data_IF_542846896126
#
_entry.id   IF_542846896126
#
_cell.length_a   1.000
_cell.length_b   1.000
_cell.length_c   1.000
_cell.angle_alpha   90.00
_cell.angle_beta   90.00
_cell.angle_gamma   90.00
#
_symmetry.space_group_name_H-M   'P 1'
#
loop_
_entity.id
_entity.type
_entity.pdbx_description
1 polymer ?
#
# COMPACT_ATOMS: atom_id res chain seq x y z
N UNK A 1 13.29 -0.94 68.66
CA UNK A 1 13.47 0.58 68.38
C UNK A 1 13.02 0.38 66.64
N UNK A 2 12.46 -0.41 66.03
CA UNK A 2 12.27 -0.97 65.02
C UNK A 2 11.64 -0.94 64.14
N UNK A 3 10.10 -0.55 64.24
CA UNK A 3 8.77 -0.41 63.54
C UNK A 3 8.35 1.14 62.78
N UNK A 4 9.34 2.20 64.10
CA UNK A 4 8.94 3.56 63.48
C UNK A 4 10.32 3.69 62.22
N UNK A 5 11.17 3.02 62.16
CA UNK A 5 12.09 3.18 60.59
C UNK A 5 11.84 3.14 60.10
N UNK A 6 10.89 1.28 59.87
CA UNK A 6 10.86 0.85 58.98
C UNK A 6 9.30 1.51 58.30
N UNK A 7 8.78 1.70 59.05
CA UNK A 7 7.65 2.89 58.47
C UNK A 7 7.80 3.81 57.96
N UNK A 8 9.07 4.52 58.01
CA UNK A 8 9.64 5.46 57.39
C UNK A 8 10.57 4.79 56.11
N UNK A 9 10.81 3.98 55.77
CA UNK A 9 11.54 3.71 54.53
C UNK A 9 10.40 3.26 53.44
N UNK A 10 9.22 2.44 54.04
CA UNK A 10 8.01 2.04 53.11
C UNK A 10 7.15 3.36 52.76
N UNK A 11 7.26 4.52 53.72
CA UNK A 11 6.35 5.41 52.77
C UNK A 11 7.18 6.51 51.80
N UNK A 12 8.43 6.38 52.14
CA UNK A 12 9.71 7.18 51.47
C UNK A 12 9.93 6.26 50.05
N UNK A 13 9.76 4.90 50.15
CA UNK A 13 9.83 3.81 48.89
C UNK A 13 8.37 4.09 48.03
N UNK A 14 7.20 4.42 48.25
CA UNK A 14 5.82 4.27 48.17
C UNK A 14 6.15 5.96 47.23
N UNK A 15 6.74 7.52 47.94
CA UNK A 15 6.17 7.93 47.43
C UNK A 15 7.26 8.08 46.32
N UNK A 16 8.34 7.36 46.01
CA UNK A 16 9.54 7.30 44.79
C UNK A 16 9.06 6.57 43.95
N UNK A 17 7.84 5.18 44.37
CA UNK A 17 7.62 4.55 43.03
C UNK A 17 6.65 5.33 42.63
N UNK A 18 5.81 6.28 43.43
CA UNK A 18 4.58 7.00 42.57
C UNK A 18 4.99 8.39 41.95
N UNK A 19 5.89 8.97 42.18
CA UNK A 19 7.16 9.67 41.68
C UNK A 19 7.12 8.92 40.22
N UNK A 20 7.90 7.88 40.14
CA UNK A 20 8.22 7.43 39.10
C UNK A 20 7.19 6.79 38.34
N UNK A 21 6.20 6.29 38.75
CA UNK A 21 4.74 5.82 38.02
C UNK A 21 4.24 7.79 37.18
N UNK A 22 4.29 8.86 37.54
CA UNK A 22 4.14 9.80 37.88
C UNK A 22 5.01 10.35 36.50
N UNK A 23 6.11 10.41 36.19
CA UNK A 23 7.04 10.42 34.99
C UNK A 23 6.60 9.92 33.95
N UNK A 24 6.48 8.22 34.20
CA UNK A 24 6.15 7.14 33.56
C UNK A 24 5.00 7.54 32.65
N UNK A 25 3.85 8.11 33.14
CA UNK A 25 2.69 8.74 32.85
C UNK A 25 2.95 10.13 31.67
N UNK A 26 4.05 10.96 32.00
CA UNK A 26 4.08 11.77 31.49
C UNK A 26 5.03 11.70 30.46
N UNK A 27 6.14 10.93 30.55
CA UNK A 27 6.76 10.74 29.18
C UNK A 27 6.42 9.95 28.42
N UNK A 28 4.95 9.05 27.86
CA UNK A 28 3.70 8.24 27.44
C UNK A 28 3.09 9.45 26.61
N UNK A 29 2.82 10.71 27.12
CA UNK A 29 1.85 11.98 26.79
C UNK A 29 2.58 12.32 25.54
N UNK A 30 3.96 12.19 25.45
CA UNK A 30 4.87 13.13 24.59
C UNK A 30 5.19 12.33 22.97
N UNK A 31 4.65 11.42 22.36
CA UNK A 31 4.71 10.64 21.36
C UNK A 31 4.18 12.41 20.70
N UNK A 32 4.85 12.75 20.34
CA UNK A 32 4.44 14.25 19.14
C UNK A 32 4.01 13.43 18.23
N UNK A 33 2.43 13.82 17.94
CA UNK A 33 1.49 13.40 16.66
C UNK A 33 2.59 14.04 15.68
N UNK A 34 3.40 13.51 14.38
CA UNK A 34 4.14 13.83 13.61
C UNK A 34 3.12 14.57 12.67
N UNK A 35 3.39 15.90 12.32
CA UNK A 35 2.36 16.81 11.80
C UNK A 35 2.28 15.81 10.91
N UNK A 36 0.62 15.81 10.20
CA UNK A 36 0.19 15.12 9.01
C UNK A 36 0.54 16.52 8.19
N UNK A 37 1.54 15.55 7.18
CA UNK A 37 1.36 15.71 5.44
C UNK A 37 0.69 16.55 5.45
N UNK A 38 0.83 17.30 4.63
CA UNK A 38 -0.98 18.52 4.10
C UNK A 38 -0.72 17.50 2.77
N UNK A 39 -2.39 17.04 2.37
CA UNK A 39 -2.66 15.87 1.20
C UNK A 39 -2.11 16.72 0.36
N UNK A 40 -1.28 16.40 -0.44
CA UNK A 40 -0.74 16.68 -1.76
C UNK A 40 -1.42 15.61 -3.10
N UNK A 41 -2.20 16.76 -3.88
CA UNK A 41 -3.01 16.22 -4.49
C UNK A 41 -2.14 15.24 -6.08
N UNK A 42 -2.56 13.78 -5.61
CA UNK A 42 -1.77 12.57 -6.48
C UNK A 42 -2.10 12.92 -7.79
N UNK A 43 -1.68 13.06 -8.95
CA UNK A 43 -1.81 13.09 -10.35
C UNK A 43 -1.86 11.82 -10.83
N UNK A 44 -3.32 11.11 -10.45
CA UNK A 44 -2.71 10.00 -11.30
C UNK A 44 -3.07 9.00 -12.51
N UNK A 45 -3.48 10.08 -13.85
CA UNK A 45 -3.64 10.10 -15.19
C UNK A 45 -2.08 10.63 -15.95
N UNK A 46 -1.85 9.33 -16.05
CA UNK A 46 -0.07 9.04 -16.84
C UNK A 46 -0.31 10.10 -17.43
N UNK A 47 -1.08 10.44 -18.63
CA UNK A 47 -1.39 11.07 -20.19
C UNK A 47 -1.15 12.80 -19.67
N UNK A 48 -1.09 13.27 -18.90
CA UNK A 48 -0.94 14.65 -18.14
C UNK A 48 0.01 15.05 -18.24
N UNK A 49 1.43 14.27 -18.41
CA UNK A 49 2.60 14.46 -18.21
C UNK A 49 3.27 13.70 -19.52
N UNK A 50 2.83 13.52 -20.63
CA UNK A 50 3.17 13.43 -21.73
C UNK A 50 4.21 14.56 -22.78
N UNK A 51 2.96 16.22 -22.02
CA UNK A 51 3.50 17.38 -22.71
C UNK A 51 4.82 17.59 -22.01
N UNK A 52 4.86 17.34 -20.84
CA UNK A 52 5.78 17.90 -20.16
C UNK A 52 7.19 17.56 -19.91
N UNK A 53 6.99 16.38 -20.16
CA UNK A 53 7.82 14.95 -20.19
C UNK A 53 8.00 14.08 -21.30
N UNK A 54 7.92 14.23 -22.82
CA UNK A 54 7.97 13.54 -23.55
C UNK A 54 8.62 12.28 -23.92
N UNK A 55 10.29 12.34 -23.57
CA UNK A 55 10.76 11.39 -23.61
C UNK A 55 10.73 10.33 -22.35
N UNK A 56 10.34 10.51 -21.38
CA UNK A 56 10.21 9.69 -20.40
C UNK A 56 8.91 9.05 -20.35
N UNK A 57 8.26 10.22 -20.90
CA UNK A 57 6.50 9.25 -20.85
C UNK A 57 6.56 8.64 -22.52
N UNK A 58 7.13 8.63 -23.69
CA UNK A 58 7.48 7.62 -24.65
C UNK A 58 8.04 5.97 -24.10
N UNK A 59 9.07 6.23 -23.43
CA UNK A 59 9.97 5.30 -22.92
C UNK A 59 9.10 4.74 -21.60
N UNK A 60 7.88 5.30 -21.40
CA UNK A 60 6.85 4.21 -20.13
C UNK A 60 6.44 3.46 -21.02
N UNK A 61 5.66 4.23 -21.71
CA UNK A 61 4.60 3.56 -23.08
C UNK A 61 4.98 2.68 -23.57
N UNK A 62 6.54 2.59 -24.04
CA UNK A 62 6.88 1.64 -24.41
C UNK A 62 7.10 0.40 -24.19
N UNK A 63 6.55 -0.18 -22.52
CA UNK A 63 6.57 -1.38 -21.70
C UNK A 63 5.86 -1.85 -22.53
N UNK A 64 4.62 -1.29 -23.19
CA UNK A 64 3.56 -1.98 -23.82
C UNK A 64 3.96 -3.24 -24.95
N UNK A 65 5.12 -2.80 -25.63
CA UNK A 65 5.71 -3.53 -26.28
C UNK A 65 6.26 -4.98 -25.71
N UNK A 66 6.28 -5.15 -24.12
CA UNK A 66 7.08 -6.37 -23.82
C UNK A 66 4.97 -7.01 -23.06
N UNK A 67 4.43 -7.19 -24.19
CA UNK A 67 3.17 -7.95 -24.81
C UNK A 67 3.02 -9.48 -23.93
N UNK A 68 4.26 -10.33 -23.81
CA UNK A 68 3.75 -11.59 -24.56
C UNK A 68 3.77 -12.35 -22.57
N UNK A 69 2.54 -12.93 -22.51
CA UNK A 69 1.76 -13.45 -21.57
C UNK A 69 2.26 -14.95 -21.39
N UNK A 70 3.20 -15.51 -20.63
CA UNK A 70 3.82 -16.90 -20.11
C UNK A 70 3.37 -17.29 -19.19
N UNK A 71 2.15 -18.30 -19.41
CA UNK A 71 1.78 -18.95 -18.36
C UNK A 71 3.17 -20.01 -17.78
N UNK A 72 3.10 -19.81 -16.31
CA UNK A 72 3.89 -20.58 -15.52
C UNK A 72 3.75 -21.78 -15.33
N UNK A 73 2.68 -21.92 -14.37
CA UNK A 73 2.14 -23.18 -14.57
C UNK A 73 1.72 -24.60 -15.97
N UNK A 74 1.61 -23.64 -17.06
CA UNK A 74 2.10 -24.66 -18.00
C UNK A 74 3.41 -25.08 -18.63
N UNK A 75 3.95 -24.21 -18.31
CA UNK A 75 5.58 -24.17 -18.14
C UNK A 75 5.89 -25.24 -17.26
N UNK A 76 5.53 -25.10 -15.94
CA UNK A 76 6.17 -26.17 -14.56
C UNK A 76 4.77 -26.44 -13.94
N UNK A 77 4.02 -27.43 -14.21
CA UNK A 77 2.92 -27.98 -13.63
C UNK A 77 3.07 -28.47 -12.19
N UNK A 78 4.68 -28.51 -11.71
CA UNK A 78 4.83 -29.26 -10.45
C UNK A 78 4.05 -27.95 -9.45
N UNK A 79 4.06 -26.41 -10.18
CA UNK A 79 3.76 -25.60 -9.06
C UNK A 79 2.59 -25.39 -8.67
N UNK A 80 2.04 -26.40 -9.73
CA UNK A 80 0.25 -26.46 -8.97
C UNK A 80 0.04 -27.37 -8.01
N UNK A 81 0.64 -28.21 -8.11
CA UNK A 81 0.75 -29.63 -6.54
C UNK A 81 1.08 -28.24 -5.56
N UNK A 82 3.05 -27.84 -5.66
CA UNK A 82 3.16 -26.93 -4.62
C UNK A 82 1.98 -26.07 -4.23
N UNK A 83 1.22 -25.08 -4.54
CA UNK A 83 0.46 -24.02 -4.51
C UNK A 83 -0.76 -24.47 -4.31
N UNK A 84 -1.21 -26.12 -4.02
CA UNK A 84 -2.30 -26.80 -4.03
C UNK A 84 -3.51 -26.04 -2.58
N UNK A 85 -4.08 -25.67 -2.59
CA UNK A 85 -5.15 -24.60 -2.23
C UNK A 85 -5.14 -23.05 -2.03
N UNK A 86 -4.16 -22.71 -3.01
CA UNK A 86 -3.56 -21.34 -2.77
C UNK A 86 -4.08 -20.57 -4.04
N UNK A 87 -4.80 -19.63 -4.43
CA UNK A 87 -5.07 -18.68 -5.59
C UNK A 87 -3.74 -19.08 -6.92
N UNK A 88 -2.20 -18.93 -6.41
CA UNK A 88 -1.62 -19.57 -7.25
C UNK A 88 -1.92 -20.65 -8.35
N UNK A 89 -2.57 -21.67 -7.64
CA UNK A 89 -2.93 -22.99 -8.30
C UNK A 89 -3.63 -22.53 -9.88
N UNK A 90 -4.10 -21.75 -9.28
CA UNK A 90 -5.62 -21.65 -10.55
C UNK A 90 -5.19 -20.78 -11.77
N UNK A 91 -3.80 -19.61 -11.27
CA UNK A 91 -3.76 -18.88 -12.53
C UNK A 91 -2.10 -18.27 -11.89
N UNK A 92 -1.05 -18.56 -12.58
CA UNK A 92 0.13 -17.60 -12.78
C UNK A 92 0.90 -17.63 -13.99
N UNK A 93 0.83 -16.28 -13.95
CA UNK A 93 1.95 -15.80 -15.54
C UNK A 93 3.58 -15.24 -15.30
N UNK A 94 3.99 -15.59 -15.88
CA UNK A 94 5.36 -14.44 -15.88
C UNK A 94 5.22 -13.50 -16.25
N UNK A 95 6.19 -11.86 -15.14
CA UNK A 95 5.31 -11.00 -15.15
C UNK A 95 5.62 -10.47 -17.11
N UNK A 96 4.83 -9.59 -17.25
CA UNK A 96 5.12 -8.19 -18.84
C UNK A 96 5.45 -6.86 -18.11
N UNK A 97 5.31 -5.83 -19.42
CA UNK A 97 5.56 -4.84 -19.41
C UNK A 97 4.28 -4.02 -18.18
N UNK A 98 4.58 -2.75 -17.56
CA UNK A 98 4.22 -1.97 -16.73
C UNK A 98 2.52 -1.36 -17.29
N UNK A 99 2.87 -1.15 -18.59
CA UNK A 99 1.59 -1.11 -18.94
C UNK A 99 0.55 -1.85 -18.93
N UNK A 100 0.56 -3.06 -18.58
CA UNK A 100 -0.03 -4.12 -17.93
C UNK A 100 -0.45 -4.73 -17.07
N UNK A 101 -0.29 -4.15 -15.95
CA UNK A 101 0.00 -3.98 -14.54
C UNK A 101 -1.72 -4.01 -14.02
N UNK A 102 -2.22 -2.97 -14.75
CA UNK A 102 -3.82 -3.13 -14.53
C UNK A 102 -4.75 -4.22 -15.23
N UNK A 103 -4.22 -4.34 -16.34
CA UNK A 103 -5.20 -5.27 -17.13
C UNK A 103 -5.00 -7.27 -16.54
N UNK A 104 -3.68 -7.20 -15.89
CA UNK A 104 -3.28 -8.50 -15.81
C UNK A 104 -3.78 -8.77 -14.12
N UNK A 105 -4.16 -7.81 -13.43
CA UNK A 105 -4.81 -7.96 -12.02
C UNK A 105 -5.67 -8.24 -12.33
N UNK A 106 -6.85 -7.42 -12.89
CA UNK A 106 -8.37 -7.80 -13.48
C UNK A 106 -8.37 -9.26 -14.01
N UNK A 107 -7.43 -9.69 -14.96
CA UNK A 107 -7.52 -10.84 -15.50
C UNK A 107 -7.58 -12.38 -15.09
N UNK A 108 -6.95 -12.01 -13.80
CA UNK A 108 -5.86 -13.26 -13.13
C UNK A 108 -7.01 -14.13 -12.82
N UNK A 109 -7.36 -15.24 -12.97
CA UNK A 109 -8.26 -15.87 -12.13
C UNK A 109 -7.79 -16.09 -10.96
N UNK A 110 -6.69 -15.37 -10.06
CA UNK A 110 -6.38 -15.04 -8.79
C UNK A 110 -7.45 -14.22 -7.72
N UNK A 111 -8.20 -12.75 -8.49
CA UNK A 111 -8.77 -12.23 -8.39
C UNK A 111 -10.38 -12.67 -8.80
N UNK A 112 -10.54 -13.60 -9.09
CA UNK A 112 -11.61 -14.27 -9.20
C UNK A 112 -12.78 -13.08 -9.98
N UNK A 113 -14.28 -13.60 -9.77
CA UNK A 113 -15.52 -12.59 -10.61
C UNK A 113 -16.46 -12.43 -9.89
N UNK A 114 -15.74 -11.43 -9.11
CA UNK A 114 -16.49 -10.88 -7.79
C UNK A 114 -17.99 -9.86 -8.41
N UNK A 115 -19.44 -10.07 -8.04
CA UNK A 115 -20.28 -9.74 -8.23
C UNK A 115 -21.08 -7.85 -7.74
N UNK A 116 -20.37 -8.08 -6.66
CA UNK A 116 -20.66 -6.28 -5.53
C UNK A 116 -19.38 -6.22 -5.37
N UNK A 117 -19.08 -5.17 -4.97
CA UNK A 117 -17.90 -4.28 -3.89
C UNK A 117 -17.46 -5.18 -2.74
N UNK A 118 -18.12 -6.15 -1.97
CA UNK A 118 -18.39 -6.74 -0.71
C UNK A 118 -17.77 -8.22 -1.20
N UNK A 119 -18.11 -8.53 -2.69
CA UNK A 119 -17.23 -9.83 -3.28
C UNK A 119 -15.86 -10.12 -3.45
N UNK A 120 -15.94 -11.72 -3.51
CA UNK A 120 -14.22 -11.86 -4.48
C UNK A 120 -13.40 -12.27 -3.28
N UNK A 121 -12.44 -13.07 -3.45
CA UNK A 121 -11.40 -13.86 -2.97
C UNK A 121 -10.93 -12.93 -1.74
N UNK A 122 -10.07 -11.96 -2.50
CA UNK A 122 -8.92 -11.21 -2.53
C UNK A 122 -8.96 -9.71 -1.66
N UNK A 123 -8.69 -9.26 -0.97
CA UNK A 123 -8.54 -7.59 -0.03
C UNK A 123 -8.49 -6.94 -0.93
N UNK A 124 -7.92 -5.39 -0.39
CA UNK A 124 -7.86 -4.30 -1.41
C UNK A 124 -6.48 -4.04 -1.78
N UNK A 125 -5.67 -4.57 -0.54
CA UNK A 125 -4.17 -4.94 -1.03
C UNK A 125 -4.09 -5.27 -2.43
N UNK A 126 -4.40 -6.25 -3.20
CA UNK A 126 -4.06 -6.45 -4.32
C UNK A 126 -3.87 -5.71 -5.30
N UNK A 127 -4.39 -4.07 -5.28
CA UNK A 127 -4.31 -2.99 -5.97
C UNK A 127 -2.89 -2.24 -5.72
N UNK A 128 -2.12 -2.61 -4.42
CA UNK A 128 -1.12 -1.68 -3.90
C UNK A 128 0.38 -1.47 -4.63
N UNK A 129 0.63 -2.63 -5.62
CA UNK A 129 1.57 -1.97 -6.72
C UNK A 129 1.43 -1.93 -7.86
N UNK A 130 -0.20 -1.52 -8.51
CA UNK A 130 -0.53 -1.55 -9.68
C UNK A 130 -0.91 -0.61 -10.33
N UNK A 131 -0.98 0.65 -9.76
CA UNK A 131 -1.76 2.13 -10.23
C UNK A 131 -1.06 3.22 -9.24
N UNK A 132 -0.91 4.59 -9.99
CA UNK A 132 -0.84 5.17 -8.84
C UNK A 132 -1.59 6.31 -8.52
N UNK A 133 -2.96 5.11 -8.81
CA UNK A 133 -4.54 5.73 -8.32
C UNK A 133 -4.50 5.38 -6.58
N UNK A 134 -3.49 4.38 -6.09
CA UNK A 134 -3.33 3.82 -4.63
C UNK A 134 -3.26 4.83 -4.07
N UNK A 135 -1.73 5.91 -4.88
CA UNK A 135 -1.29 6.84 -3.38
C UNK A 135 -2.41 8.09 -3.65
N UNK A 136 -3.30 8.37 -4.59
CA UNK A 136 -4.20 9.33 -4.49
C UNK A 136 -5.18 8.66 -3.69
N UNK A 137 -5.94 7.62 -3.46
CA UNK A 137 -7.08 6.94 -2.57
C UNK A 137 -6.35 6.99 -1.09
N UNK A 138 -5.28 6.74 -1.02
CA UNK A 138 -4.42 6.52 0.18
C UNK A 138 -5.33 8.01 0.91
N UNK A 139 -4.24 9.16 -0.06
CA UNK A 139 -4.10 10.30 0.58
C UNK A 139 -5.76 11.15 0.70
N UNK A 140 -6.78 10.72 -0.05
CA UNK A 140 -7.77 10.93 -0.17
C UNK A 140 -8.98 10.26 0.95
N UNK A 141 -8.58 9.09 1.36
CA UNK A 141 -9.57 8.34 2.55
C UNK A 141 -8.51 7.86 3.87
N UNK A 142 -7.09 7.88 3.65
CA UNK A 142 -6.31 7.32 4.62
C UNK A 142 -6.21 5.98 4.65
N UNK A 143 -4.94 5.41 4.89
CA UNK A 143 -4.19 3.94 4.64
C UNK A 143 -4.84 2.73 5.19
N UNK A 144 -5.82 3.16 6.77
CA UNK A 144 -6.72 2.15 7.09
C UNK A 144 -7.68 2.00 6.88
N UNK A 145 -8.52 3.30 5.58
CA UNK A 145 -9.35 2.75 5.44
C UNK A 145 -9.12 2.73 3.73
N UNK A 146 -8.24 2.59 2.44
CA UNK A 146 -8.08 2.01 1.88
C UNK A 146 -7.51 0.59 1.58
N UNK A 147 -6.78 -0.30 3.03
CA UNK A 147 -6.63 -1.65 2.69
C UNK A 147 -8.28 -2.22 3.68
N UNK A 148 -9.07 -1.70 3.82
CA UNK A 148 -9.96 -2.06 4.26
C UNK A 148 -11.30 -2.29 3.01
N UNK A 149 -11.84 -3.75 2.94
CA UNK A 149 -12.42 -4.76 2.34
C UNK A 149 -11.86 -5.10 1.01
N UNK A 150 -13.08 -5.55 -0.07
CA UNK A 150 -12.30 -6.44 -0.98
C UNK A 150 -11.81 -5.89 -1.86
N UNK A 151 -10.76 -6.26 -2.68
CA UNK A 151 -10.46 -5.73 -3.95
C UNK A 151 -11.39 -5.36 -5.09
N UNK A 152 -12.63 -6.20 -5.04
CA UNK A 152 -13.55 -5.32 -5.85
C UNK A 152 -13.87 -4.21 -5.80
N UNK A 153 -13.95 -3.54 -4.52
CA UNK A 153 -14.44 -1.81 -3.83
C UNK A 153 -13.88 -1.03 -4.94
N UNK A 154 -12.26 -1.91 -5.23
CA UNK A 154 -11.21 -0.76 -5.92
C UNK A 154 -11.41 -0.79 -7.26
N UNK A 155 -12.38 -1.67 -7.79
CA UNK A 155 -12.45 -2.06 -9.29
C UNK A 155 -12.85 -0.32 -9.64
N UNK A 156 -13.70 0.58 -9.29
CA UNK A 156 -14.20 2.01 -10.18
C UNK A 156 -13.22 2.79 -9.82
N UNK A 157 -12.10 2.45 -8.77
CA UNK A 157 -11.04 3.70 -8.39
C UNK A 157 -9.88 3.58 -8.99
N UNK A 158 -8.85 2.54 -9.17
CA UNK A 158 -8.16 2.17 -9.16
C UNK A 158 -7.98 1.49 -11.22
N UNK A 159 -7.75 2.38 -12.08
CA UNK A 159 -7.91 2.47 -13.21
C UNK A 159 -6.50 2.63 -14.29
N UNK A 160 -6.13 3.90 -13.52
CA UNK A 160 -4.50 3.89 -14.15
C UNK A 160 -3.61 2.97 -14.26
N UNK A 161 -2.79 2.97 -15.45
CA UNK A 161 -1.67 2.22 -15.26
C UNK A 161 -0.66 2.88 -14.56
N UNK A 162 0.01 1.76 -13.64
CA UNK A 162 1.49 2.19 -13.16
C UNK A 162 2.31 3.22 -13.74
N UNK A 163 2.63 4.11 -12.99
CA UNK A 163 3.08 5.02 -13.73
C UNK A 163 3.70 6.59 -13.22
N UNK A 164 4.05 8.01 -13.76
CA UNK A 164 4.23 8.30 -13.07
C UNK A 164 4.63 8.67 -11.53
N UNK A 165 3.22 8.87 -10.51
CA UNK A 165 3.05 9.18 -9.60
C UNK A 165 3.21 8.53 -8.59
N UNK A 166 3.73 6.58 -9.20
CA UNK A 166 4.11 5.57 -8.49
C UNK A 166 5.51 6.09 -7.64
N UNK A 167 6.22 6.95 -8.64
CA UNK A 167 7.48 6.69 -8.35
C UNK A 167 8.05 8.28 -8.03
N UNK A 168 7.49 9.62 -8.37
CA UNK A 168 7.75 10.58 -8.41
C UNK A 168 6.63 11.63 -7.75
N UNK A 169 6.87 12.43 -7.21
CA UNK A 169 6.39 13.29 -6.39
C UNK A 169 5.97 14.23 -7.31
N UNK A 170 4.74 14.07 -8.36
CA UNK A 170 4.50 15.03 -9.32
C UNK A 170 3.81 16.60 -8.94
N UNK A 171 3.63 16.59 -7.73
CA UNK A 171 3.49 17.84 -7.54
C UNK A 171 4.46 18.75 -6.54
N UNK A 172 5.45 18.41 -7.05
CA UNK A 172 6.61 19.35 -6.38
C UNK A 172 7.39 19.90 -7.83
N UNK A 173 7.49 21.43 -7.31
CA UNK A 173 8.23 22.36 -8.58
C UNK A 173 9.63 21.48 -9.23
N UNK A 174 10.20 20.49 -8.31
CA UNK A 174 11.50 19.72 -9.51
C UNK A 174 10.71 18.98 -10.38
N UNK A 175 9.55 18.39 -10.35
CA UNK A 175 8.98 17.46 -11.37
C UNK A 175 8.78 18.24 -12.70
N UNK A 176 7.98 19.34 -12.21
CA UNK A 176 7.56 20.67 -13.32
C UNK A 176 8.71 21.21 -13.72
N UNK A 177 9.69 21.21 -13.36
CA UNK A 177 11.11 22.19 -14.00
C UNK A 177 11.94 21.44 -15.23
N UNK A 178 11.23 20.00 -15.71
CA UNK A 178 12.16 19.46 -16.38
C UNK A 178 11.61 19.28 -18.03
#
# INVERSE_FOLDING_TARGET
>A
MDGMLMNKVSKLLMLFLAGMYAVFLSFSAQAEATPAATPQKVEAKNETFSAPHPDQYKSWQATSEQSDRVDALAGDPRLVILWAGYPFAKDYNKPRGHAYAITDIRESLRTGAPKTAEDGPLPMACWSCKSPDVARVIAEQGEAAYFHGKWARGGPEIVNNLGCADCHNTASADFCRW
#
